data_IF_707033558696
#
_entry.id   IF_707033558696
#
_cell.length_a   1.000
_cell.length_b   1.000
_cell.length_c   1.000
_cell.angle_alpha   90.00
_cell.angle_beta   90.00
_cell.angle_gamma   90.00
#
_symmetry.space_group_name_H-M   'P 1'
#
loop_
_entity.id
_entity.type
_entity.pdbx_description
1 polymer ?
#
# COMPACT_ATOMS: atom_id res chain seq x y z
N UNK A 1 2.91 10.16 -4.34
CA UNK A 1 2.58 8.84 -4.22
C UNK A 1 3.22 8.72 -2.95
N UNK A 2 2.09 8.26 -2.12
CA UNK A 2 2.08 7.25 -0.61
C UNK A 2 0.95 6.64 -0.59
N UNK A 3 2.42 5.84 0.88
CA UNK A 3 1.34 4.62 1.50
C UNK A 3 1.63 4.96 2.90
N UNK A 4 0.24 4.08 3.79
CA UNK A 4 0.01 4.19 5.00
C UNK A 4 -0.74 2.85 5.32
N UNK A 5 -0.31 1.93 6.07
CA UNK A 5 -1.13 0.73 6.67
C UNK A 5 0.05 0.14 7.98
N UNK A 6 -0.58 -0.65 8.04
CA UNK A 6 0.21 -1.68 9.29
C UNK A 6 1.04 -3.06 9.02
N UNK A 7 2.18 -2.76 8.65
CA UNK A 7 3.16 -3.53 8.23
C UNK A 7 2.58 -5.21 9.55
N UNK A 8 2.47 -4.64 10.83
CA UNK A 8 2.71 -6.04 12.30
C UNK A 8 3.90 -5.87 12.36
N UNK A 9 3.82 -7.14 13.51
CA UNK A 9 3.02 -8.05 13.76
C UNK A 9 1.42 -8.24 14.29
N UNK A 10 1.28 -7.21 14.53
CA UNK A 10 0.04 -6.81 15.10
C UNK A 10 -0.80 -5.89 14.83
N UNK A 11 -2.32 -5.60 15.51
CA UNK A 11 -3.12 -4.57 14.57
C UNK A 11 -2.12 -3.37 15.51
N UNK A 12 -2.73 -2.05 14.73
CA UNK A 12 -2.75 -1.01 15.34
C UNK A 12 -3.71 0.01 14.78
N UNK A 13 -4.55 0.87 16.05
CA UNK A 13 -5.54 1.15 15.97
C UNK A 13 -7.05 0.47 15.52
N UNK A 14 -7.03 -0.66 15.69
CA UNK A 14 -7.87 -1.85 15.27
C UNK A 14 -7.86 -2.23 13.73
N UNK A 15 -6.58 -1.74 12.87
CA UNK A 15 -6.55 -2.38 11.47
C UNK A 15 -5.50 -3.60 11.87
N UNK A 16 -6.01 -4.48 11.52
CA UNK A 16 -4.99 -5.64 11.20
C UNK A 16 -3.67 -5.26 10.38
N UNK A 17 -3.02 -6.14 10.51
CA UNK A 17 -1.56 -6.11 9.98
C UNK A 17 -1.98 -7.03 8.54
N UNK A 18 -1.32 -6.14 7.89
CA UNK A 18 -1.03 -6.17 6.70
C UNK A 18 -1.56 -5.60 5.51
N UNK A 19 -3.02 -4.89 6.39
CA UNK A 19 -3.63 -3.90 5.55
C UNK A 19 -2.75 -2.31 5.55
N UNK A 20 -3.35 -2.32 4.33
CA UNK A 20 -2.16 -0.73 3.79
C UNK A 20 -3.03 0.28 2.46
N UNK A 21 -2.71 1.41 2.62
CA UNK A 21 -3.71 2.21 1.39
C UNK A 21 -2.40 2.96 0.57
N UNK A 22 -2.33 3.00 -0.40
CA UNK A 22 -1.60 3.58 -1.65
C UNK A 22 -2.59 4.68 -2.42
N UNK A 23 -1.85 5.77 -2.25
CA UNK A 23 -2.48 7.18 -3.17
C UNK A 23 -1.51 7.39 -3.86
N UNK A 24 -1.74 7.69 -5.01
CA UNK A 24 -1.41 8.15 -6.33
C UNK A 24 -2.31 9.47 -6.76
N UNK A 25 -1.45 10.85 -6.56
CA UNK A 25 -1.92 12.42 -6.95
C UNK A 25 -1.35 12.67 -7.69
N UNK A 26 -1.53 13.14 -9.07
CA UNK A 26 -1.07 14.06 -10.30
C UNK A 26 -1.98 14.76 -10.81
N UNK A 27 -1.52 15.54 -11.69
CA UNK A 27 -2.45 16.77 -12.46
C UNK A 27 -3.45 16.00 -13.11
N UNK A 28 -3.92 15.33 -13.51
CA UNK A 28 -4.89 14.39 -14.07
C UNK A 28 -5.66 13.16 -13.27
N UNK A 29 -4.99 12.83 -12.03
CA UNK A 29 -5.02 11.44 -11.50
C UNK A 29 -5.14 11.99 -10.06
N UNK A 30 -6.32 11.07 -9.34
CA UNK A 30 -6.34 10.86 -7.90
C UNK A 30 -6.91 9.99 -8.30
N UNK A 31 -6.00 8.50 -7.22
CA UNK A 31 -6.42 7.38 -6.97
C UNK A 31 -5.76 6.75 -5.51
N UNK A 32 -6.56 6.08 -5.25
CA UNK A 32 -6.84 5.52 -3.78
C UNK A 32 -7.01 3.82 -4.01
N UNK A 33 -5.87 3.02 -3.69
CA UNK A 33 -6.06 1.64 -3.50
C UNK A 33 -6.01 1.49 -2.53
N UNK A 34 -6.59 0.06 -1.48
CA UNK A 34 -6.61 -0.42 -0.36
C UNK A 34 -6.49 -1.80 -0.41
N UNK A 35 -4.88 -2.49 -0.01
CA UNK A 35 -4.58 -3.75 -0.13
C UNK A 35 -4.88 -4.21 1.16
N UNK A 36 -4.75 -5.86 1.22
CA UNK A 36 -4.30 -6.43 2.53
C UNK A 36 -3.44 -7.67 2.00
N UNK A 37 -2.13 -7.64 2.51
CA UNK A 37 -1.18 -8.48 2.97
C UNK A 37 -0.73 -9.19 3.78
N UNK A 38 -0.52 -10.55 3.57
CA UNK A 38 -0.19 -11.68 4.15
C UNK A 38 1.31 -11.77 4.19
N UNK A 39 1.91 -12.04 5.39
CA UNK A 39 3.30 -12.31 5.65
C UNK A 39 3.76 -11.70 6.88
N UNK A 40 5.00 -11.69 7.25
CA UNK A 40 6.01 -10.78 7.96
C UNK A 40 6.16 -9.45 7.63
N UNK A 41 6.67 -8.51 9.04
CA UNK A 41 6.32 -7.48 8.56
C UNK A 41 7.76 -6.65 7.40
N UNK A 42 8.65 -7.54 7.11
CA UNK A 42 9.69 -7.63 6.07
C UNK A 42 9.01 -7.66 4.53
N UNK A 43 7.90 -8.81 4.39
CA UNK A 43 6.77 -9.04 3.48
C UNK A 43 5.66 -8.10 3.22
N UNK A 44 5.37 -7.51 4.24
CA UNK A 44 4.30 -6.68 4.19
C UNK A 44 4.97 -4.95 3.11
N UNK A 45 6.15 -5.03 3.61
CA UNK A 45 6.75 -3.69 3.70
C UNK A 45 7.25 -3.77 2.11
N UNK A 46 8.37 -4.81 1.43
CA UNK A 46 8.77 -5.03 0.35
C UNK A 46 7.40 -4.82 -0.56
N UNK A 47 6.09 -6.07 -0.44
CA UNK A 47 4.73 -5.83 -1.35
C UNK A 47 4.01 -4.82 -1.73
N UNK A 48 4.14 -3.55 0.00
CA UNK A 48 3.91 -2.07 -0.08
C UNK A 48 4.63 -1.96 -1.54
N UNK A 49 5.81 -1.55 -1.69
CA UNK A 49 6.61 -0.73 -2.50
C UNK A 49 6.24 -1.29 -3.89
N UNK A 50 6.20 -2.85 -3.50
CA UNK A 50 5.77 -3.20 -4.91
C UNK A 50 4.61 -3.15 -5.56
N UNK A 51 3.52 -3.38 -4.92
CA UNK A 51 2.26 -2.77 -5.15
C UNK A 51 2.61 -1.19 -5.76
N UNK A 52 2.68 -0.54 -4.99
CA UNK A 52 2.92 1.60 -5.32
C UNK A 52 3.38 1.58 -6.60
N UNK A 53 4.28 0.67 -6.98
CA UNK A 53 5.49 0.95 -8.15
C UNK A 53 4.22 0.25 -9.18
N UNK A 54 3.92 -0.92 -9.25
CA UNK A 54 2.68 -1.29 -10.14
C UNK A 54 1.94 -0.65 -10.67
N UNK A 55 1.35 0.27 -9.41
CA UNK A 55 0.17 1.19 -9.38
C UNK A 55 0.38 1.98 -10.24
N UNK A 56 1.62 2.96 -9.59
CA UNK A 56 1.71 3.99 -10.62
C UNK A 56 2.36 3.82 -12.31
N UNK A 57 2.93 2.69 -12.75
CA UNK A 57 3.15 1.76 -13.54
C UNK A 57 2.07 2.01 -14.63
N UNK A 58 1.03 1.58 -13.82
CA UNK A 58 -0.61 1.33 -14.68
C UNK A 58 -1.25 2.89 -14.99
N UNK A 59 -0.62 3.63 -14.48
CA UNK A 59 -1.06 5.11 -14.16
C UNK A 59 -0.58 5.93 -15.89
N UNK A 60 0.88 5.39 -16.19
CA UNK A 60 1.59 6.06 -16.85
C UNK A 60 1.21 5.24 -18.43
N UNK A 61 0.66 4.51 -18.00
CA UNK A 61 0.38 3.74 -19.39
C UNK A 61 -0.84 3.94 -20.31
#
# INVERSE_FOLDING_TARGET
MATTGVAGPGESHGVAAGNLWIAIVGAQVREVEHLALSGGRSEVRSGAVASALSAFARILA
#
